data_IF_016009449597
#
_entry.id   IF_016009449597
#
_cell.length_a   1.000
_cell.length_b   1.000
_cell.length_c   1.000
_cell.angle_alpha   90.00
_cell.angle_beta   90.00
_cell.angle_gamma   90.00
#
_symmetry.space_group_name_H-M   'P 1'
#
loop_
_entity.id
_entity.type
_entity.pdbx_description
1 polymer ?
#
# COMPACT_ATOMS: atom_id res chain seq x y z
N UNK A 1 6.96 -10.42 16.82
CA UNK A 1 7.61 -9.56 16.08
C UNK A 1 6.94 -8.25 15.69
N UNK A 2 5.96 -8.55 15.08
CA UNK A 2 5.24 -7.49 14.66
C UNK A 2 4.49 -6.59 15.48
N UNK A 3 4.10 -6.84 16.50
CA UNK A 3 3.08 -6.49 17.41
C UNK A 3 3.94 -5.46 18.23
N UNK A 4 5.51 -6.42 18.70
CA UNK A 4 6.16 -5.32 19.14
C UNK A 4 6.77 -4.03 18.48
N UNK A 5 7.00 -4.41 17.35
CA UNK A 5 7.48 -2.78 16.33
C UNK A 5 6.36 -1.83 15.95
N UNK A 6 5.15 -2.43 15.70
CA UNK A 6 3.94 -1.58 15.83
C UNK A 6 3.69 -0.75 17.66
N UNK A 7 4.06 -1.19 18.19
CA UNK A 7 4.17 -0.40 19.75
C UNK A 7 5.18 0.56 19.73
N UNK A 8 5.91 0.14 18.50
CA UNK A 8 7.13 1.44 19.28
C UNK A 8 6.99 2.62 17.95
N UNK A 9 6.23 2.77 17.13
CA UNK A 9 6.09 3.40 15.64
C UNK A 9 5.93 5.24 16.99
N UNK A 10 6.71 6.27 16.80
CA UNK A 10 6.33 7.10 17.83
C UNK A 10 5.12 8.58 16.80
N UNK A 11 4.48 8.64 17.90
CA UNK A 11 3.43 9.35 17.35
C UNK A 11 1.74 8.18 17.48
N UNK A 12 1.86 6.63 17.64
CA UNK A 12 1.01 5.84 17.51
C UNK A 12 0.76 5.09 18.20
N UNK A 13 -0.26 4.92 18.66
CA UNK A 13 -0.57 4.37 20.17
C UNK A 13 -1.60 3.16 18.98
N UNK A 14 -0.88 1.34 19.16
CA UNK A 14 -1.92 0.51 19.26
C UNK A 14 -2.68 -0.24 20.32
N UNK A 15 -3.77 0.59 19.72
CA UNK A 15 -5.06 0.09 20.48
C UNK A 15 -5.68 -1.30 20.99
N UNK A 16 -5.23 -1.84 19.81
CA UNK A 16 -5.68 -3.25 19.34
C UNK A 16 -5.27 -4.31 18.70
N UNK A 17 -4.32 -5.33 19.02
CA UNK A 17 -4.12 -6.43 17.78
C UNK A 17 -4.58 -7.79 17.56
N UNK A 18 -5.43 -8.69 16.95
CA UNK A 18 -6.38 -9.50 16.56
C UNK A 18 -5.94 -9.77 15.30
N UNK A 19 -5.72 -11.57 15.67
CA UNK A 19 -5.77 -12.42 14.62
C UNK A 19 -7.16 -13.31 14.28
N UNK A 20 -8.42 -12.58 13.79
CA UNK A 20 -9.74 -12.96 13.35
C UNK A 20 -9.68 -14.22 12.90
N UNK A 21 -8.77 -14.52 12.02
CA UNK A 21 -8.56 -15.66 11.45
C UNK A 21 -7.13 -16.14 11.11
N UNK A 22 -6.48 -17.54 10.48
CA UNK A 22 -5.19 -17.72 10.20
C UNK A 22 -4.56 -16.55 9.21
N UNK A 23 -5.62 -16.05 8.00
CA UNK A 23 -4.79 -15.60 6.95
C UNK A 23 -5.32 -14.03 7.20
N UNK A 24 -5.86 -13.29 8.49
CA UNK A 24 -6.30 -12.45 9.04
C UNK A 24 -5.79 -11.82 10.01
N UNK A 25 -4.97 -10.45 9.47
CA UNK A 25 -4.32 -9.88 10.96
C UNK A 25 -5.18 -8.68 10.80
N UNK A 26 -5.51 -8.23 12.46
CA UNK A 26 -6.15 -6.92 12.57
C UNK A 26 -5.42 -5.98 13.76
N UNK A 27 -5.31 -4.54 12.96
CA UNK A 27 -4.64 -3.90 13.89
C UNK A 27 -5.59 -2.37 14.09
N UNK A 28 -5.52 -2.25 15.58
CA UNK A 28 -6.24 -1.04 15.85
C UNK A 28 -5.33 -0.15 16.27
N UNK A 29 -5.70 1.50 15.89
CA UNK A 29 -4.23 2.62 15.93
C UNK A 29 -4.88 3.71 16.84
N UNK A 30 -4.46 4.50 17.87
CA UNK A 30 -4.90 5.98 17.57
C UNK A 30 -3.94 6.49 17.43
N UNK A 31 -3.38 7.77 16.60
CA UNK A 31 -2.36 8.99 16.03
C UNK A 31 -2.97 9.92 16.27
N UNK A 32 -2.03 11.42 16.49
CA UNK A 32 -2.45 12.73 15.94
C UNK A 32 -2.26 12.99 14.11
N UNK A 33 -0.97 12.18 13.95
CA UNK A 33 -0.99 12.62 12.38
C UNK A 33 -0.92 11.51 11.74
N UNK A 34 -1.75 10.64 10.97
CA UNK A 34 -1.62 8.99 10.40
C UNK A 34 -0.61 9.01 9.53
N UNK A 35 0.16 10.71 9.15
CA UNK A 35 1.73 9.85 8.35
C UNK A 35 2.52 9.02 9.11
N UNK A 36 2.48 8.84 10.21
CA UNK A 36 3.80 8.44 11.54
C UNK A 36 3.36 6.88 11.36
N UNK A 37 1.98 6.70 11.17
CA UNK A 37 2.15 4.95 10.37
C UNK A 37 3.08 4.60 9.65
N UNK A 38 3.39 5.04 8.89
CA UNK A 38 4.29 4.64 7.57
C UNK A 38 5.62 5.73 7.79
N UNK A 39 6.41 5.77 8.57
CA UNK A 39 7.65 6.72 9.36
C UNK A 39 8.78 6.58 7.79
N UNK A 40 8.68 7.41 7.17
CA UNK A 40 9.71 7.67 6.21
C UNK A 40 11.18 7.72 6.71
N UNK A 41 12.02 7.05 6.51
CA UNK A 41 13.15 7.48 6.87
C UNK A 41 13.85 8.36 5.76
N UNK A 42 13.51 9.59 5.07
CA UNK A 42 13.37 10.24 4.18
C UNK A 42 12.80 10.69 3.71
N UNK A 43 12.77 12.32 4.21
CA UNK A 43 11.47 13.40 4.32
C UNK A 43 11.13 13.51 3.00
N UNK A 44 12.63 13.21 2.27
CA UNK A 44 12.24 13.97 0.64
C UNK A 44 11.28 13.45 -0.23
N UNK A 45 10.89 11.55 0.52
CA UNK A 45 10.51 11.04 -0.43
C UNK A 45 8.66 10.81 -0.43
N UNK A 46 8.21 12.14 0.74
CA UNK A 46 7.04 12.19 1.12
C UNK A 46 5.85 10.98 1.97
N UNK A 47 5.17 11.51 2.54
CA UNK A 47 4.21 10.80 3.62
C UNK A 47 3.78 9.54 2.80
N UNK A 48 3.53 8.72 2.85
CA UNK A 48 2.37 7.45 2.29
C UNK A 48 1.22 7.70 2.53
N UNK A 49 0.91 8.54 3.80
CA UNK A 49 -0.69 8.71 4.12
C UNK A 49 -0.59 10.16 4.34
N UNK A 50 -1.70 11.07 4.28
CA UNK A 50 -1.89 11.86 4.66
C UNK A 50 -3.32 12.25 4.98
N UNK A 51 -3.38 13.12 6.32
CA UNK A 51 -4.71 13.28 6.49
C UNK A 51 -5.21 14.68 6.59
N UNK A 52 -6.11 15.00 6.15
CA UNK A 52 -6.80 16.67 6.32
C UNK A 52 -7.68 16.89 7.25
N UNK A 53 -8.08 17.92 8.01
CA UNK A 53 -9.47 18.28 7.50
C UNK A 53 -9.64 19.20 7.32
N UNK A 54 -10.39 20.49 6.69
CA UNK A 54 -10.69 21.39 6.15
C UNK A 54 -12.44 21.95 6.19
N UNK A 55 -12.84 22.84 6.59
CA UNK A 55 -14.45 23.23 6.58
C UNK A 55 -15.28 22.23 6.51
N UNK A 56 -15.26 21.03 7.55
CA UNK A 56 -15.91 19.93 7.55
C UNK A 56 -16.06 18.80 6.63
N UNK A 57 -14.85 19.18 6.26
CA UNK A 57 -14.57 17.79 4.75
C UNK A 57 -13.26 17.36 5.41
N UNK A 58 -13.15 15.93 5.27
CA UNK A 58 -12.13 14.93 5.66
C UNK A 58 -11.31 14.47 4.18
N UNK A 59 -10.00 14.92 4.19
CA UNK A 59 -9.28 14.58 2.92
C UNK A 59 -8.29 13.28 3.66
N UNK A 60 -8.15 12.30 2.92
CA UNK A 60 -7.02 11.12 2.85
C UNK A 60 -6.04 11.01 1.71
N UNK A 61 -5.35 11.33 1.17
CA UNK A 61 -4.51 11.19 0.52
C UNK A 61 -3.68 9.66 0.60
N UNK A 62 -3.73 8.88 0.03
CA UNK A 62 -2.48 8.02 -0.56
C UNK A 62 -1.80 8.48 -1.40
N UNK A 63 -0.02 8.26 -1.26
CA UNK A 63 0.88 8.48 -2.26
C UNK A 63 2.19 8.14 -2.23
N UNK A 64 2.10 6.54 -2.96
CA UNK A 64 3.16 5.54 -3.09
C UNK A 64 3.83 5.43 -3.97
N UNK A 65 5.25 5.62 -3.75
CA UNK A 65 6.21 5.37 -5.01
C UNK A 65 7.73 5.15 -4.66
N UNK A 66 8.29 4.84 -5.10
CA UNK A 66 9.98 4.27 -5.19
C UNK A 66 10.50 4.64 -3.98
N UNK A 67 10.64 5.62 -3.82
CA UNK A 67 11.71 6.42 -2.69
C UNK A 67 10.68 6.03 -1.36
N UNK A 68 9.21 6.40 -1.38
CA UNK A 68 8.69 6.12 0.16
C UNK A 68 8.27 4.52 0.19
N UNK A 69 8.18 3.35 -0.32
CA UNK A 69 7.83 2.04 -0.81
C UNK A 69 8.28 1.20 0.99
N UNK A 70 9.53 1.53 1.09
CA UNK A 70 10.44 0.87 2.15
C UNK A 70 9.56 1.38 3.44
N UNK A 71 8.81 2.61 3.40
CA UNK A 71 8.29 3.06 4.86
C UNK A 71 6.73 2.04 4.84
N UNK A 72 6.12 1.18 3.84
CA UNK A 72 5.10 0.52 3.96
C UNK A 72 5.55 -1.03 4.58
N UNK A 73 6.72 -1.21 3.75
CA UNK A 73 7.60 -2.82 3.77
C UNK A 73 8.00 -2.78 5.65
N UNK A 74 8.63 -1.69 5.41
CA UNK A 74 9.15 -1.28 6.78
C UNK A 74 7.77 -1.56 8.57
N UNK A 75 6.53 -1.16 7.94
CA UNK A 75 5.45 -1.10 8.73
C UNK A 75 4.96 -2.88 8.80
N UNK A 76 4.99 -3.24 7.41
CA UNK A 76 4.45 -4.71 7.58
C UNK A 76 5.46 -5.83 7.94
N UNK A 77 6.74 -5.58 8.17
CA UNK A 77 8.20 -5.98 9.16
C UNK A 77 8.95 -6.56 7.73
N UNK A 78 8.60 -6.42 6.69
CA UNK A 78 9.45 -6.79 5.25
C UNK A 78 11.01 -5.83 5.21
N UNK A 79 11.31 -4.84 6.08
CA UNK A 79 11.71 -3.47 6.04
C UNK A 79 13.15 -4.07 5.57
N UNK A 80 14.31 -4.94 5.78
CA UNK A 80 15.58 -5.85 5.76
C UNK A 80 15.13 -7.17 5.08
N UNK A 81 14.19 -7.30 4.04
CA UNK A 81 14.13 -8.39 3.64
C UNK A 81 15.00 -8.26 2.59
N UNK A 82 15.68 -10.09 2.09
CA UNK A 82 16.69 -9.78 0.56
C UNK A 82 15.09 -10.09 -0.36
N UNK A 83 13.96 -10.74 -0.55
CA UNK A 83 13.06 -10.61 -1.31
C UNK A 83 12.61 -9.06 -1.94
N UNK A 84 12.18 -8.01 -0.52
CA UNK A 84 12.09 -7.16 -1.26
C UNK A 84 13.07 -6.59 -1.84
N UNK A 85 14.44 -6.61 -2.02
CA UNK A 85 15.60 -6.31 -2.10
C UNK A 85 15.41 -6.58 -4.47
N UNK A 86 14.95 -7.93 -4.03
CA UNK A 86 15.38 -8.50 -5.44
C UNK A 86 13.90 -8.05 -5.90
N UNK A 87 12.52 -7.88 -5.77
CA UNK A 87 11.22 -7.65 -5.87
C UNK A 87 10.64 -6.42 -5.73
N UNK A 88 11.10 -6.13 -4.92
CA UNK A 88 10.64 -4.43 -4.45
C UNK A 88 10.38 -3.32 -5.55
N UNK A 89 10.38 -2.22 -6.16
CA UNK A 89 10.50 -0.95 -6.70
C UNK A 89 11.89 -0.79 -6.60
N UNK A 90 11.84 -0.57 -7.87
CA UNK A 90 13.50 0.35 -7.96
C UNK A 90 13.41 1.56 -8.03
N UNK A 91 14.26 2.59 -7.31
CA UNK A 91 14.67 3.66 -7.08
C UNK A 91 15.31 4.48 -8.38
N UNK A 92 16.10 3.88 -8.89
CA UNK A 92 16.79 4.81 -9.98
C UNK A 92 16.24 4.33 -11.13
N UNK A 93 16.30 3.32 -12.25
CA UNK A 93 15.15 2.73 -13.00
C UNK A 93 14.39 1.24 -12.92
N UNK A 94 13.10 1.72 -12.53
CA UNK A 94 11.91 0.59 -12.79
C UNK A 94 12.00 -0.10 -13.49
N UNK A 95 11.92 -1.42 -13.07
CA UNK A 95 11.61 -2.55 -13.81
C UNK A 95 10.48 -2.26 -15.11
N UNK A 96 10.01 -2.42 -16.16
CA UNK A 96 8.79 -2.51 -17.12
C UNK A 96 7.89 -3.15 -16.52
N UNK A 97 6.87 -3.24 -16.66
CA UNK A 97 5.89 -4.76 -16.81
C UNK A 97 6.48 -6.21 -17.41
N UNK A 98 6.91 -5.55 -18.48
CA UNK A 98 7.70 -7.19 -19.52
C UNK A 98 8.61 -7.73 -18.74
N UNK A 99 9.58 -6.48 -17.96
CA UNK A 99 10.99 -6.73 -17.65
C UNK A 99 10.82 -7.31 -16.19
N UNK A 100 9.61 -7.08 -15.52
CA UNK A 100 9.30 -7.66 -14.61
C UNK A 100 8.36 -9.01 -14.29
N UNK A 101 7.86 -9.35 -15.16
CA UNK A 101 7.14 -10.63 -15.50
C UNK A 101 8.74 -11.80 -15.72
N UNK A 102 9.74 -11.12 -16.98
CA UNK A 102 10.82 -12.09 -17.01
C UNK A 102 11.24 -12.54 -16.18
N UNK A 103 11.72 -11.44 -14.87
CA UNK A 103 11.90 -11.61 -13.83
C UNK A 103 11.77 -12.70 -12.87
N UNK A 104 10.21 -12.70 -12.27
CA UNK A 104 9.40 -13.54 -11.95
C UNK A 104 9.24 -14.86 -12.37
N UNK A 105 9.30 -14.83 -13.82
CA UNK A 105 9.14 -16.14 -14.74
C UNK A 105 10.43 -16.97 -14.43
N UNK A 106 11.53 -16.15 -14.37
CA UNK A 106 13.02 -16.59 -14.60
C UNK A 106 12.86 -17.44 -12.98
N UNK A 107 12.64 -17.02 -12.09
CA UNK A 107 13.13 -17.36 -10.54
C UNK A 107 12.21 -18.70 -10.87
N UNK A 108 10.64 -18.68 -10.89
CA UNK A 108 10.11 -19.28 -10.35
C UNK A 108 9.91 -20.70 -11.42
N UNK A 109 10.49 -20.29 -12.55
CA UNK A 109 10.17 -21.50 -13.46
C UNK A 109 10.36 -23.05 -13.35
N UNK A 110 11.04 -23.31 -11.96
CA UNK A 110 11.12 -24.81 -11.77
C UNK A 110 9.61 -25.20 -10.78
N UNK A 111 8.65 -23.86 -10.40
CA UNK A 111 7.67 -23.84 -9.55
C UNK A 111 6.43 -24.23 -10.15
N UNK A 112 6.30 -22.97 -11.35
CA UNK A 112 5.20 -22.76 -12.03
C UNK A 112 5.19 -22.20 -13.52
N UNK A 113 4.51 -23.01 -14.39
CA UNK A 113 4.72 -22.34 -15.76
C UNK A 113 4.45 -21.27 -15.67
N UNK A 114 5.04 -20.47 -16.88
CA UNK A 114 5.41 -19.36 -17.82
C UNK A 114 3.52 -18.56 -17.45
N UNK A 115 2.55 -19.53 -18.43
CA UNK A 115 1.70 -18.85 -18.23
C UNK A 115 0.60 -18.54 -17.09
N UNK A 116 1.02 -19.62 -16.05
CA UNK A 116 0.49 -19.53 -15.02
C UNK A 116 0.93 -18.61 -14.19
N UNK A 117 2.22 -18.17 -14.00
CA UNK A 117 3.14 -16.99 -13.86
C UNK A 117 2.09 -15.65 -14.36
N UNK A 118 2.14 -15.63 -15.08
CA UNK A 118 1.34 -14.23 -16.07
C UNK A 118 0.06 -14.15 -15.59
N UNK A 119 -0.82 -15.39 -16.35
CA UNK A 119 -2.09 -15.10 -15.24
C UNK A 119 -2.06 -14.58 -13.96
N UNK A 120 -1.43 -15.29 -12.86
CA UNK A 120 -1.69 -14.96 -11.67
C UNK A 120 -1.20 -13.36 -11.37
N UNK A 121 -0.14 -13.07 -12.55
CA UNK A 121 0.54 -11.61 -12.07
C UNK A 121 -0.34 -10.45 -12.50
N UNK A 122 -0.89 -11.21 -13.74
CA UNK A 122 -1.66 -9.98 -14.63
C UNK A 122 -3.17 -9.98 -13.96
N UNK A 123 -3.92 -10.62 -12.72
CA UNK A 123 -5.25 -10.86 -12.75
C UNK A 123 -4.70 -10.36 -10.81
N UNK A 124 -3.72 -10.30 -10.28
CA UNK A 124 -3.89 -9.85 -9.06
C UNK A 124 -3.79 -8.57 -8.76
N UNK A 125 -4.39 -8.51 -7.35
CA UNK A 125 -4.82 -6.83 -7.26
C UNK A 125 -4.44 -6.56 -5.65
N UNK A 126 -3.75 -5.50 -5.55
CA UNK A 126 -3.91 -5.11 -3.74
C UNK A 126 -4.93 -3.83 -4.07
N UNK A 127 -6.20 -4.31 -3.29
CA UNK A 127 -7.03 -4.14 -2.91
C UNK A 127 -7.06 -2.91 -1.25
N UNK A 128 -7.53 -1.95 -1.98
CA UNK A 128 -7.74 -0.77 -0.56
C UNK A 128 -9.27 -1.02 -0.41
N UNK A 129 -9.59 -0.82 0.99
CA UNK A 129 -11.24 -0.78 1.47
C UNK A 129 -11.01 0.18 2.40
N UNK A 130 -12.02 1.94 2.12
CA UNK A 130 -12.17 2.72 3.04
C UNK A 130 -13.48 2.60 3.01
N UNK A 131 -13.94 2.08 4.84
CA UNK A 131 -15.27 2.94 5.18
C UNK A 131 -14.96 3.82 5.92
N UNK A 132 -15.77 5.32 5.76
CA UNK A 132 -16.05 6.06 6.64
C UNK A 132 -17.49 6.57 7.21
N UNK A 133 -17.06 6.96 8.37
CA UNK A 133 -18.19 8.15 8.90
C UNK A 133 -18.50 8.99 8.64
N UNK A 134 -20.01 9.20 7.72
CA UNK A 134 -20.15 9.82 6.66
C UNK A 134 -21.63 9.81 5.66
N UNK A 135 -21.03 10.56 4.79
CA UNK A 135 -22.37 10.59 3.75
C UNK A 135 -21.90 10.63 2.30
N UNK A 136 -20.84 11.52 2.63
CA UNK A 136 -20.24 11.75 0.86
C UNK A 136 -19.11 11.45 0.34
N UNK A 137 -18.84 10.20 0.63
CA UNK A 137 -17.24 9.78 -0.08
C UNK A 137 -17.53 10.34 -1.26
N UNK A 138 -16.63 10.82 -1.79
CA UNK A 138 -15.71 10.64 -3.12
C UNK A 138 -13.97 9.99 -3.09
N UNK A 139 -13.53 9.40 -4.20
CA UNK A 139 -12.56 9.02 -3.99
C UNK A 139 -12.07 8.73 -5.86
N UNK A 140 -10.67 9.27 -5.84
CA UNK A 140 -10.38 9.59 -7.22
C UNK A 140 -8.84 9.02 -7.36
N UNK A 141 -8.29 8.66 -8.36
CA UNK A 141 -7.03 7.88 -8.53
C UNK A 141 -6.62 8.46 -9.78
N UNK A 142 -4.91 7.95 -10.20
CA UNK A 142 -4.61 8.74 -11.12
C UNK A 142 -4.82 6.48 -12.06
N UNK A 143 -4.60 6.41 -13.36
CA UNK A 143 -4.54 5.49 -13.80
C UNK A 143 -2.66 4.84 -13.24
N UNK A 144 -2.92 3.47 -12.95
CA UNK A 144 -3.39 2.34 -13.01
C UNK A 144 -4.81 1.86 -12.02
N UNK A 145 -4.62 3.09 -11.23
CA UNK A 145 -5.64 2.54 -10.19
C UNK A 145 -7.22 3.15 -10.70
N UNK A 146 -8.04 1.94 -10.29
CA UNK A 146 -9.04 1.65 -10.05
C UNK A 146 -9.86 2.13 -8.96
N UNK A 147 -10.80 3.13 -8.65
CA UNK A 147 -11.44 3.28 -7.75
C UNK A 147 -13.38 3.39 -8.22
N UNK A 148 -14.27 2.88 -6.87
CA UNK A 148 -15.38 2.76 -7.18
C UNK A 148 -15.98 3.15 -5.86
N UNK A 149 -17.20 3.59 -5.55
CA UNK A 149 -17.75 4.20 -4.08
C UNK A 149 -19.34 3.79 -4.02
N UNK A 150 -19.64 2.88 -2.76
CA UNK A 150 -21.29 2.95 -2.35
C UNK A 150 -21.44 3.51 -0.83
N UNK A 151 -21.98 4.68 -1.11
CA UNK A 151 -22.03 5.25 0.02
C UNK A 151 -21.14 5.26 0.76
N UNK A 152 -20.99 4.91 1.96
CA UNK A 152 -19.74 5.19 3.10
C UNK A 152 -18.47 4.36 2.78
N UNK A 153 -18.60 3.04 1.92
CA UNK A 153 -17.55 2.53 1.77
C UNK A 153 -16.85 2.60 0.24
N UNK A 154 -15.71 2.96 -0.05
CA UNK A 154 -15.02 3.31 -1.26
C UNK A 154 -14.15 1.84 -1.06
N UNK A 155 -14.15 1.38 -2.29
CA UNK A 155 -13.13 0.15 -3.18
C UNK A 155 -11.75 1.36 -4.05
N UNK A 156 -10.62 1.03 -3.63
CA UNK A 156 -9.67 1.28 -4.60
C UNK A 156 -8.63 0.20 -4.73
N UNK A 157 -8.74 -0.62 -5.78
CA UNK A 157 -7.50 -1.20 -6.80
C UNK A 157 -6.57 -0.84 -7.55
N UNK A 158 -5.68 -1.92 -7.23
CA UNK A 158 -4.39 -1.59 -8.20
C UNK A 158 -3.63 -2.57 -8.46
N UNK A 159 -3.33 -2.50 -9.91
CA UNK A 159 -2.53 -4.08 -9.97
C UNK A 159 -1.25 -4.34 -9.72
N UNK A 160 -1.01 -5.66 -9.62
CA UNK A 160 -0.18 -6.08 -8.18
C UNK A 160 1.57 -5.87 -8.65
N UNK A 161 1.39 -5.85 -10.48
CA UNK A 161 2.90 -5.49 -10.87
C UNK A 161 3.16 -3.86 -10.57
N UNK A 162 2.17 -3.29 -11.27
CA UNK A 162 1.70 -1.95 -11.03
C UNK A 162 2.48 -1.38 -9.49
N UNK A 163 2.07 -1.83 -8.37
CA UNK A 163 2.68 -1.97 -7.07
C UNK A 163 3.68 -2.43 -6.73
N UNK A 164 4.20 -2.78 -7.23
CA UNK A 164 5.83 -4.06 -7.07
C UNK A 164 6.75 -2.82 -8.30
N UNK A 165 6.42 -2.53 -9.31
CA UNK A 165 7.62 -1.91 -10.18
C UNK A 165 7.57 -0.04 -10.00
N UNK A 166 6.31 0.50 -9.12
CA UNK A 166 5.99 1.65 -8.98
C UNK A 166 6.84 2.47 -10.06
N UNK A 167 7.02 1.86 -11.46
CA UNK A 167 7.63 2.79 -12.62
C UNK A 167 6.69 4.23 -12.62
N UNK A 168 5.39 4.56 -12.01
CA UNK A 168 4.89 5.65 -11.86
C UNK A 168 3.97 5.77 -10.59
N UNK A 169 4.07 6.72 -9.66
CA UNK A 169 3.39 6.91 -8.35
C UNK A 169 1.87 6.32 -8.57
N UNK A 170 1.74 5.10 -7.28
CA UNK A 170 0.34 5.22 -6.86
C UNK A 170 -0.26 6.29 -6.16
N UNK A 171 -1.08 6.91 -6.34
CA UNK A 171 -1.95 8.01 -5.83
C UNK A 171 -3.34 7.78 -5.86
N UNK A 172 -4.04 8.23 -4.85
CA UNK A 172 -5.29 8.35 -4.77
C UNK A 172 -5.75 9.07 -3.49
N UNK A 173 -6.71 10.14 -3.89
CA UNK A 173 -7.28 10.47 -2.70
C UNK A 173 -8.89 10.46 -2.26
N UNK A 174 -9.37 10.17 -1.64
CA UNK A 174 -10.29 9.99 -0.81
C UNK A 174 -11.18 11.46 -0.05
N UNK A 175 -12.15 11.73 -0.15
CA UNK A 175 -12.68 12.86 0.24
C UNK A 175 -14.09 12.35 1.28
N UNK A 176 -14.65 13.26 2.11
CA UNK A 176 -16.17 13.10 2.66
C UNK A 176 -16.26 13.76 4.21
N UNK A 177 -17.65 14.28 4.18
CA UNK A 177 -18.37 14.94 5.39
C UNK A 177 -18.05 14.46 6.51
#
# INVERSE_FOLDING_TARGET
KLRTRLNAIDGVDLIAAADPAPDRFSFSFSFEHIGNLFPSKDSSAGNVLTFTRKNGIKTLVFNLNAGNFSSVTGFLGFGNDEIMETFGPQTGEPYSKEDYLELVEFLFDEYASKESIDTIMEEAVIRFSLSVEGKNLAIEGDSPVVSSVKGAEGIVEVPLIAFLTLSKPVVFRAEWE
#
